data_IF_180496134797
#
_entry.id   IF_180496134797
#
_cell.length_a   1.000
_cell.length_b   1.000
_cell.length_c   1.000
_cell.angle_alpha   90.00
_cell.angle_beta   90.00
_cell.angle_gamma   90.00
#
_symmetry.space_group_name_H-M   'P 1'
#
loop_
_entity.id
_entity.type
_entity.pdbx_description
1 polymer ?
#
# COMPACT_ATOMS: atom_id res chain seq x y z
N UNK A 1 -19.50 4.01 -25.56
CA UNK A 1 -18.90 2.68 -25.67
C UNK A 1 -19.58 2.42 -26.90
N UNK A 2 -20.07 2.89 -27.91
CA UNK A 2 -20.70 2.28 -28.86
C UNK A 2 -20.38 2.15 -30.19
N UNK A 3 -19.06 3.47 -30.90
CA UNK A 3 -18.60 3.36 -31.85
C UNK A 3 -17.87 2.41 -32.38
N UNK A 4 -16.97 2.09 -31.55
CA UNK A 4 -15.48 1.06 -31.84
C UNK A 4 -16.49 -0.58 -32.08
N UNK A 5 -17.62 -1.11 -31.87
CA UNK A 5 -18.24 -2.30 -32.30
C UNK A 5 -18.77 -2.17 -33.88
N UNK A 6 -18.92 -0.72 -34.34
CA UNK A 6 -19.94 -0.89 -35.72
C UNK A 6 -18.94 -1.03 -36.90
N UNK A 7 -17.60 -0.96 -36.55
CA UNK A 7 -16.46 -1.05 -37.36
C UNK A 7 -15.39 -1.44 -37.65
N UNK A 8 -15.16 -2.42 -36.79
CA UNK A 8 -14.02 -3.37 -36.38
C UNK A 8 -14.77 -5.07 -36.18
N UNK A 9 -14.23 -6.14 -37.00
CA UNK A 9 -14.19 -7.23 -36.01
C UNK A 9 -13.89 -7.71 -34.50
N UNK A 10 -13.33 -6.67 -33.86
CA UNK A 10 -13.36 -6.88 -32.49
C UNK A 10 -14.54 -7.21 -31.95
N UNK A 11 -14.39 -7.87 -31.47
CA UNK A 11 -15.10 -8.45 -30.41
C UNK A 11 -15.03 -8.52 -29.03
N UNK A 12 -16.11 -7.89 -27.97
CA UNK A 12 -15.86 -7.09 -26.24
C UNK A 12 -15.39 -8.78 -25.96
N UNK A 13 -14.29 -8.47 -26.07
CA UNK A 13 -13.83 -9.78 -24.69
C UNK A 13 -13.95 -9.41 -23.40
N UNK A 14 -14.89 -9.81 -22.25
CA UNK A 14 -14.85 -9.52 -20.75
C UNK A 14 -13.17 -9.71 -20.75
N UNK A 15 -12.81 -8.67 -20.16
CA UNK A 15 -11.28 -8.94 -19.33
C UNK A 15 -11.36 -9.63 -18.39
N UNK A 16 -11.49 -10.92 -18.11
CA UNK A 16 -11.46 -11.62 -16.67
C UNK A 16 -10.31 -10.96 -15.85
N UNK A 17 -9.67 -10.08 -16.34
CA UNK A 17 -8.32 -9.21 -15.56
C UNK A 17 -8.87 -8.39 -14.42
N UNK A 18 -9.84 -7.24 -14.15
CA UNK A 18 -10.30 -6.25 -12.89
C UNK A 18 -10.74 -6.84 -11.66
N UNK A 19 -11.56 -8.06 -11.68
CA UNK A 19 -11.35 -8.58 -10.52
C UNK A 19 -10.27 -9.13 -9.53
N UNK A 20 -9.47 -10.17 -10.44
CA UNK A 20 -8.00 -10.67 -10.30
C UNK A 20 -7.06 -9.63 -9.93
N UNK A 21 -6.88 -8.64 -10.30
CA UNK A 21 -5.74 -7.63 -9.98
C UNK A 21 -6.73 -6.57 -8.74
N UNK A 22 -7.67 -6.76 -8.63
CA UNK A 22 -8.33 -6.50 -7.18
C UNK A 22 -8.10 -7.66 -6.10
N UNK A 23 -7.49 -8.59 -6.25
CA UNK A 23 -8.06 -10.08 -5.36
C UNK A 23 -6.57 -9.94 -5.06
N UNK A 24 -5.82 -9.72 -5.93
CA UNK A 24 -4.47 -9.31 -5.44
C UNK A 24 -4.13 -8.61 -4.42
N UNK A 25 -4.49 -7.63 -4.84
CA UNK A 25 -4.22 -6.38 -4.21
C UNK A 25 -4.90 -6.29 -2.28
N UNK A 26 -6.10 -7.19 -2.56
CA UNK A 26 -6.79 -7.67 -1.77
C UNK A 26 -6.02 -8.54 -0.57
N UNK A 27 -5.16 -9.38 -1.32
CA UNK A 27 -4.04 -10.47 -0.77
C UNK A 27 -3.30 -9.67 -0.15
N UNK A 28 -2.64 -8.67 -0.88
CA UNK A 28 -1.41 -7.96 -0.17
C UNK A 28 -1.61 -7.51 0.89
N UNK A 29 -2.99 -6.45 1.20
CA UNK A 29 -2.80 -6.45 2.79
C UNK A 29 -3.18 -6.98 3.69
N UNK A 30 -3.86 -8.35 2.97
CA UNK A 30 -3.75 -9.52 4.36
C UNK A 30 -2.20 -9.84 4.54
N UNK A 31 -1.77 -10.22 3.71
CA UNK A 31 -0.14 -10.38 3.82
C UNK A 31 0.38 -9.35 4.70
N UNK A 32 0.08 -8.39 4.00
CA UNK A 32 0.78 -7.18 5.02
C UNK A 32 0.31 -7.22 6.61
N UNK A 33 -0.34 -7.45 7.00
CA UNK A 33 -1.83 -7.37 8.36
C UNK A 33 -1.08 -8.56 9.43
N UNK A 34 -1.13 -9.92 8.45
CA UNK A 34 -0.42 -11.32 9.48
C UNK A 34 0.82 -10.58 9.49
N UNK A 35 1.71 -10.16 8.42
CA UNK A 35 3.06 -9.85 8.93
C UNK A 35 3.51 -8.78 10.22
N UNK A 36 2.62 -7.85 10.01
CA UNK A 36 2.49 -6.94 11.28
C UNK A 36 1.81 -7.93 12.68
N UNK A 37 1.06 -8.36 12.63
CA UNK A 37 0.76 -9.30 13.72
C UNK A 37 1.52 -10.43 14.05
N UNK A 38 2.41 -11.24 13.35
CA UNK A 38 3.88 -12.32 13.53
C UNK A 38 4.91 -11.16 14.21
N UNK A 39 5.18 -10.32 13.64
CA UNK A 39 6.19 -10.03 14.25
C UNK A 39 5.63 -8.86 15.43
N UNK A 40 4.58 -8.88 15.85
CA UNK A 40 3.93 -7.32 17.15
C UNK A 40 4.39 -6.48 16.56
N UNK A 41 4.51 -6.24 15.38
CA UNK A 41 4.37 -4.63 15.09
C UNK A 41 3.23 -3.69 15.04
N UNK A 42 2.77 -2.81 15.89
CA UNK A 42 2.18 -2.03 15.90
C UNK A 42 1.36 -1.08 14.76
N UNK A 43 0.20 -1.42 14.23
CA UNK A 43 -0.60 -0.46 13.12
C UNK A 43 -0.77 0.52 13.66
N UNK A 44 0.33 1.60 12.72
CA UNK A 44 0.30 3.05 12.95
C UNK A 44 -0.61 3.86 11.48
N UNK A 45 -0.55 3.16 10.73
CA UNK A 45 -1.22 4.02 9.54
C UNK A 45 -1.07 3.28 8.04
N UNK A 46 -1.46 3.93 6.95
CA UNK A 46 -0.77 3.55 5.70
C UNK A 46 -0.24 3.98 5.12
N UNK A 47 -0.10 4.18 4.08
CA UNK A 47 1.12 4.93 2.89
C UNK A 47 0.34 4.43 1.51
N UNK A 48 0.24 5.62 1.49
CA UNK A 48 -0.24 5.67 -0.01
C UNK A 48 0.78 5.78 -1.10
N UNK A 49 1.44 5.02 -2.36
CA UNK A 49 2.31 5.00 -2.90
C UNK A 49 1.74 4.79 -4.27
N UNK A 50 1.91 6.24 -5.28
CA UNK A 50 2.27 5.95 -6.51
C UNK A 50 2.46 4.26 -6.94
N UNK A 51 2.18 3.95 -8.14
CA UNK A 51 2.57 3.20 -8.98
C UNK A 51 3.92 2.70 -8.85
N UNK A 52 4.77 1.51 -8.51
CA UNK A 52 6.50 1.38 -8.40
C UNK A 52 7.12 2.35 -7.35
N UNK A 53 6.70 3.26 -6.84
CA UNK A 53 7.84 3.91 -5.48
C UNK A 53 7.43 3.58 -4.14
N UNK A 54 6.44 2.47 -4.18
CA UNK A 54 6.57 1.89 -2.62
C UNK A 54 7.80 1.37 -2.03
N UNK A 55 8.17 1.20 -0.56
CA UNK A 55 9.19 0.77 0.53
C UNK A 55 8.42 -0.42 0.90
N UNK A 56 8.03 -1.33 0.62
CA UNK A 56 6.88 -1.96 1.91
C UNK A 56 7.82 -2.67 2.91
N UNK A 57 9.02 -2.82 2.74
CA UNK A 57 9.72 -3.41 3.72
C UNK A 57 9.63 -2.44 5.00
N UNK A 58 10.12 -1.13 4.56
CA UNK A 58 10.10 -0.24 5.31
C UNK A 58 9.04 0.50 6.02
N UNK A 59 8.34 0.53 5.00
CA UNK A 59 6.87 1.11 5.58
C UNK A 59 6.18 -0.32 6.82
N UNK A 60 6.02 -1.37 6.52
CA UNK A 60 5.80 -2.29 7.15
C UNK A 60 6.52 -2.27 8.65
N UNK A 61 7.33 -2.26 8.77
CA UNK A 61 8.53 -1.91 9.73
C UNK A 61 7.72 -0.72 10.90
N UNK A 62 7.73 -0.07 10.24
CA UNK A 62 6.70 1.31 10.94
C UNK A 62 5.36 1.05 10.77
N UNK A 63 4.64 -0.57 10.73
CA UNK A 63 3.63 -0.44 11.19
C UNK A 63 2.38 0.91 9.95
N UNK A 64 3.23 0.55 9.13
CA UNK A 64 2.27 1.39 7.88
C UNK A 64 1.92 0.13 6.86
N UNK A 65 0.58 0.00 6.24
CA UNK A 65 0.49 -0.86 5.18
C UNK A 65 0.57 -0.26 4.11
N UNK A 66 1.24 -0.80 3.22
CA UNK A 66 0.98 -0.31 1.78
C UNK A 66 -0.03 -0.39 0.84
N UNK A 67 -0.69 1.06 0.07
CA UNK A 67 -1.29 1.03 -0.43
C UNK A 67 -0.91 1.60 -1.69
N UNK A 68 -0.56 0.10 -3.00
CA UNK A 68 -0.27 0.94 -4.22
C UNK A 68 -1.34 1.40 -4.75
N UNK A 69 -1.56 2.81 -5.96
CA UNK A 69 -2.37 2.46 -6.99
C UNK A 69 -1.73 3.49 -7.95
N UNK A 70 -2.89 3.83 -9.02
CA UNK A 70 -2.42 4.60 -10.51
C UNK A 70 -2.53 6.27 -10.05
N UNK A 71 -1.82 6.84 -10.55
CA UNK A 71 -1.84 7.83 -10.28
C UNK A 71 -2.78 8.87 -11.50
N UNK A 72 -3.46 8.26 -11.84
CA UNK A 72 -4.63 8.93 -12.63
C UNK A 72 -5.44 8.14 -12.44
N UNK A 73 -5.61 7.69 -11.45
CA UNK A 73 -6.80 7.26 -10.79
C UNK A 73 -7.63 8.10 -10.16
N UNK A 74 -8.87 8.24 -10.33
CA UNK A 74 -9.62 9.27 -9.43
C UNK A 74 -9.42 9.05 -8.11
N UNK A 75 -9.39 10.26 -7.40
CA UNK A 75 -8.75 10.63 -5.63
C UNK A 75 -10.09 10.04 -4.58
N UNK A 76 -11.16 9.56 -4.86
CA UNK A 76 -12.38 8.92 -4.46
C UNK A 76 -12.59 7.51 -4.62
N UNK A 77 -11.69 6.80 -5.48
CA UNK A 77 -11.88 5.02 -6.26
C UNK A 77 -10.30 5.07 -5.41
N UNK A 78 -9.45 5.77 -5.28
CA UNK A 78 -7.99 4.99 -4.39
C UNK A 78 -8.50 5.39 -3.08
N UNK A 79 -9.54 6.14 -2.84
CA UNK A 79 -9.93 6.05 -1.02
C UNK A 79 -10.94 5.09 -0.40
N UNK A 80 -12.00 4.53 -1.68
CA UNK A 80 -12.95 3.73 -1.66
C UNK A 80 -12.23 2.31 -1.29
N UNK A 81 -10.88 2.20 -1.87
CA UNK A 81 -9.84 0.98 -1.31
C UNK A 81 -9.94 0.68 -0.04
N UNK A 82 -9.23 2.34 0.48
CA UNK A 82 -8.85 1.93 1.48
C UNK A 82 -10.13 2.02 2.80
N UNK A 83 -11.15 2.69 2.13
CA UNK A 83 -12.43 2.35 3.24
C UNK A 83 -12.69 0.86 3.08
N UNK A 84 -13.17 0.23 1.65
CA UNK A 84 -14.21 -0.73 1.55
C UNK A 84 -13.36 -1.80 2.14
N UNK A 85 -12.01 -1.99 2.10
CA UNK A 85 -11.22 -2.99 1.97
C UNK A 85 -10.16 -3.03 3.19
N UNK A 86 -8.91 -2.03 3.16
CA UNK A 86 -8.05 -1.82 4.24
C UNK A 86 -8.55 -1.63 5.48
N UNK A 87 -9.35 -0.76 5.50
CA UNK A 87 -10.05 -0.60 7.41
C UNK A 87 -11.20 -1.56 8.20
N UNK A 88 -11.62 -2.38 6.98
CA UNK A 88 -12.32 -3.60 7.26
C UNK A 88 -11.30 -4.58 7.79
N UNK A 89 -9.99 -4.88 6.37
CA UNK A 89 -8.81 -5.89 6.80
C UNK A 89 -8.62 -5.67 8.22
N UNK A 90 -7.84 -4.52 8.88
CA UNK A 90 -7.36 -3.98 9.43
C UNK A 90 -7.90 -4.43 10.92
N UNK A 91 -9.26 -4.07 10.98
CA UNK A 91 -10.71 -4.05 11.91
C UNK A 91 -10.74 -5.67 12.62
N UNK A 92 -10.18 -6.63 11.61
CA UNK A 92 -10.37 -8.32 11.87
C UNK A 92 -9.02 -8.17 12.48
N UNK A 93 -7.44 -7.75 12.00
CA UNK A 93 -6.65 -8.30 12.46
C UNK A 93 -6.33 -7.69 13.68
N UNK A 94 -6.77 -6.00 14.13
CA UNK A 94 -6.08 -5.49 14.85
C UNK A 94 -7.28 -4.28 15.55
N UNK A 95 -8.73 -5.43 16.47
CA UNK A 95 -10.05 -4.44 16.94
C UNK A 95 -10.06 -3.47 17.75
N UNK A 96 -8.49 -3.31 18.27
CA UNK A 96 -8.70 -2.06 19.04
C UNK A 96 -8.13 -0.90 18.17
N UNK A 97 -7.36 -1.34 17.20
CA UNK A 97 -7.04 0.10 16.28
C UNK A 97 -8.10 0.74 15.04
N UNK A 98 -8.59 1.97 15.54
CA UNK A 98 -9.50 2.78 14.62
C UNK A 98 -8.22 3.56 13.61
N UNK A 99 -8.37 2.65 12.36
CA UNK A 99 -7.37 3.10 11.23
C UNK A 99 -7.46 4.58 10.82
N UNK A 100 -9.16 4.67 10.98
CA UNK A 100 -9.37 6.73 10.07
C UNK A 100 -8.33 7.74 11.41
N UNK A 101 -7.83 7.05 12.71
CA UNK A 101 -7.30 7.70 13.85
C UNK A 101 -6.03 7.65 13.85
N UNK A 102 -5.43 7.06 12.74
CA UNK A 102 -4.24 6.74 12.48
C UNK A 102 -3.31 7.34 11.23
N UNK A 103 -1.85 7.33 11.16
CA UNK A 103 -1.38 8.36 9.96
C UNK A 103 -1.53 7.54 8.93
N UNK A 104 -2.33 8.81 8.08
CA UNK A 104 -2.12 8.44 6.38
C UNK A 104 -0.84 9.11 5.87
N UNK A 105 0.00 8.71 4.74
CA UNK A 105 0.59 9.36 4.54
C UNK A 105 1.05 9.47 2.62
N UNK A 106 0.94 10.08 1.81
CA UNK A 106 0.67 10.40 0.30
C UNK A 106 2.31 10.74 0.07
N UNK A 107 2.46 9.48 -0.83
CA UNK A 107 3.64 9.66 -1.18
C UNK A 107 3.43 9.79 -2.86
N UNK A 108 2.91 10.84 -2.99
CA UNK A 108 2.40 11.20 -4.92
C UNK A 108 2.95 11.91 -5.26
N UNK A 109 3.56 12.34 -6.52
CA UNK A 109 3.66 13.01 -7.34
C UNK A 109 2.34 14.13 -7.78
N UNK A 110 1.54 13.34 -8.63
CA UNK A 110 0.08 13.90 -8.83
C UNK A 110 -1.40 13.89 -7.66
N UNK A 111 -2.09 14.67 -7.73
CA UNK A 111 -3.22 14.43 -7.47
C UNK A 111 -3.40 14.10 -5.92
N UNK A 112 -2.08 14.71 -4.88
CA UNK A 112 -1.86 14.00 -3.76
C UNK A 112 -2.98 15.36 -2.82
N UNK A 113 -3.19 16.60 -3.33
CA UNK A 113 -4.28 17.57 -2.73
C UNK A 113 -5.34 16.79 -3.06
N UNK A 114 -6.09 16.60 -3.80
CA UNK A 114 -7.33 15.99 -4.41
C UNK A 114 -7.09 14.72 -3.52
N UNK A 115 -6.43 13.63 -3.19
CA UNK A 115 -6.19 12.44 -1.85
C UNK A 115 -6.62 13.26 -0.64
N UNK A 116 -5.65 14.56 -0.22
CA UNK A 116 -5.72 15.00 1.09
C UNK A 116 -7.33 14.83 1.40
N UNK A 117 -7.55 15.91 0.74
CA UNK A 117 -9.13 16.31 0.30
C UNK A 117 -10.15 15.45 0.78
N UNK A 118 -10.46 14.69 -0.13
CA UNK A 118 -11.09 13.07 0.17
C UNK A 118 -10.79 12.78 1.36
N UNK A 119 -9.63 12.21 1.32
CA UNK A 119 -9.63 11.62 3.28
C UNK A 119 -10.02 12.62 4.21
N UNK A 120 -9.53 14.04 4.02
CA UNK A 120 -9.88 14.74 5.25
C UNK A 120 -11.98 14.88 5.28
N UNK A 121 -12.35 14.93 4.12
CA UNK A 121 -13.58 14.42 3.97
C UNK A 121 -14.41 12.96 4.47
N UNK A 122 -13.54 12.17 4.71
CA UNK A 122 -14.22 11.16 4.91
C UNK A 122 -13.44 10.49 6.53
N UNK A 123 -13.20 11.93 7.07
CA UNK A 123 -12.92 11.69 8.75
C UNK A 123 -11.21 11.75 9.07
N UNK A 124 -10.18 10.75 8.16
CA UNK A 124 -8.75 10.73 8.25
C UNK A 124 -8.44 12.25 8.72
N UNK A 125 -7.84 12.26 9.85
CA UNK A 125 -7.42 13.02 10.67
C UNK A 125 -5.90 13.56 10.29
N UNK A 126 -5.46 12.61 10.14
CA UNK A 126 -3.90 12.99 10.00
C UNK A 126 -3.25 12.12 8.98
N UNK A 127 -3.11 13.41 7.91
CA UNK A 127 -3.23 13.41 6.22
C UNK A 127 -1.63 13.96 6.31
N UNK A 128 -0.58 13.15 6.08
CA UNK A 128 0.98 14.17 5.51
C UNK A 128 1.05 13.46 4.08
N UNK A 129 2.28 14.54 3.56
CA UNK A 129 2.26 14.64 1.82
C UNK A 129 3.79 14.48 1.71
N UNK A 130 4.27 13.95 0.47
CA UNK A 130 5.48 14.07 0.19
C UNK A 130 5.93 15.75 -0.11
N UNK A 131 6.81 16.06 -0.83
CA UNK A 131 6.92 17.75 -0.97
C UNK A 131 6.80 17.50 -2.42
N UNK A 132 6.76 18.82 -2.55
CA UNK A 132 6.54 19.04 -4.45
C UNK A 132 7.91 19.44 -5.03
N UNK A 133 7.55 19.23 -6.31
CA UNK A 133 8.97 19.78 -7.00
C UNK A 133 10.31 18.93 -7.00
N UNK A 134 9.85 17.45 -6.44
CA UNK A 134 10.93 16.33 -6.46
C UNK A 134 10.65 14.92 -7.35
N UNK A 135 12.33 15.24 -7.98
CA UNK A 135 12.37 13.93 -8.66
C UNK A 135 12.46 12.39 -7.95
N UNK A 136 12.36 11.42 -8.74
CA UNK A 136 12.59 9.97 -7.74
C UNK A 136 13.87 9.47 -7.88
N UNK A 137 14.74 10.21 -8.41
CA UNK A 137 16.22 9.99 -8.91
C UNK A 137 16.77 10.20 -7.60
N UNK A 138 17.57 9.22 -7.38
CA UNK A 138 18.50 9.93 -5.69
C UNK A 138 19.32 10.83 -6.64
N UNK A 139 19.65 12.21 -5.80
CA UNK A 139 20.66 13.42 -6.28
C UNK A 139 21.13 13.91 -4.60
N UNK A 140 22.43 13.22 -4.60
CA UNK A 140 22.79 13.96 -3.51
C UNK A 140 23.21 15.75 -3.19
N UNK A 141 23.10 16.34 -4.68
CA UNK A 141 23.28 17.85 -4.75
C UNK A 141 22.37 18.80 -4.37
N UNK A 142 20.84 17.77 -4.13
CA UNK A 142 19.72 18.88 -4.15
C UNK A 142 19.13 18.67 -2.74
N UNK A 143 19.19 17.93 -1.91
CA UNK A 143 19.34 17.33 -0.75
C UNK A 143 18.59 15.84 -0.17
N UNK A 144 17.38 16.25 0.65
CA UNK A 144 16.71 15.07 0.90
C UNK A 144 15.56 15.31 0.20
N UNK A 145 15.45 14.94 -1.05
CA UNK A 145 14.47 15.58 -2.18
C UNK A 145 13.29 13.69 -2.40
N UNK A 146 14.35 12.99 -2.72
CA UNK A 146 13.37 11.42 -3.45
C UNK A 146 13.06 10.93 -2.59
N UNK A 147 11.84 10.31 -2.61
CA UNK A 147 11.34 9.52 -1.44
C UNK A 147 12.15 8.26 -1.20
N UNK A 148 13.33 7.62 -1.71
CA UNK A 148 14.13 6.95 -1.19
C UNK A 148 14.99 7.25 0.01
N UNK A 149 15.51 8.60 -0.19
CA UNK A 149 16.29 9.74 0.51
C UNK A 149 15.82 9.99 1.75
N UNK A 150 14.28 10.04 1.79
CA UNK A 150 13.71 10.30 3.24
C UNK A 150 13.19 9.04 3.96
N UNK A 151 13.57 7.79 3.47
CA UNK A 151 13.75 6.02 3.71
C UNK A 151 14.92 6.36 4.32
N UNK A 152 15.85 6.96 3.88
CA UNK A 152 17.43 6.44 4.07
C UNK A 152 18.24 7.64 5.06
N UNK A 153 16.90 8.92 5.28
CA UNK A 153 17.17 10.26 6.15
C UNK A 153 16.57 9.30 7.52
N UNK A 154 15.67 8.95 7.77
CA UNK A 154 14.85 8.56 8.37
C UNK A 154 15.47 6.94 9.28
N UNK A 155 16.15 6.41 8.65
CA UNK A 155 16.70 4.97 8.80
C UNK A 155 18.05 5.58 9.72
N UNK A 156 18.46 6.44 9.03
CA UNK A 156 20.01 7.40 9.90
C UNK A 156 19.50 7.85 11.26
N UNK A 157 18.19 8.45 11.29
CA UNK A 157 18.26 8.99 12.24
C UNK A 157 17.90 8.13 13.51
N UNK A 158 18.01 6.91 13.29
CA UNK A 158 17.74 6.15 14.17
C UNK A 158 19.10 4.88 14.52
N UNK A 159 19.54 5.60 13.74
CA UNK A 159 21.00 4.44 13.48
C UNK A 159 20.95 3.08 12.92
N UNK A 160 21.67 3.47 11.93
CA UNK A 160 21.77 1.94 10.65
C UNK A 160 21.86 0.46 11.26
N UNK A 161 22.67 0.88 12.20
CA UNK A 161 23.01 -0.71 13.37
C UNK A 161 21.87 -0.69 14.22
N UNK A 162 21.28 -0.29 14.80
CA UNK A 162 19.88 -0.80 15.33
C UNK A 162 18.56 -0.86 14.09
N UNK A 163 19.04 -0.47 13.34
CA UNK A 163 17.76 -0.28 12.27
C UNK A 163 17.79 -1.70 11.69
N UNK A 164 19.35 -2.49 11.12
CA UNK A 164 20.14 -3.69 10.56
C UNK A 164 19.27 -4.82 11.56
N UNK A 165 19.44 -4.67 12.98
CA UNK A 165 18.82 -5.29 14.33
C UNK A 165 17.52 -5.70 13.88
N UNK A 166 16.56 -4.88 13.94
CA UNK A 166 15.45 -5.06 14.20
C UNK A 166 14.64 -5.27 12.64
N UNK A 167 15.45 -5.06 11.84
CA UNK A 167 15.04 -6.06 10.45
C UNK A 167 15.40 -7.44 10.23
N UNK A 168 16.82 -7.97 10.90
CA UNK A 168 17.23 -9.46 11.47
C UNK A 168 16.21 -10.10 12.44
N UNK A 169 15.71 -9.03 13.15
CA UNK A 169 14.45 -9.93 14.30
C UNK A 169 13.52 -10.71 13.62
N UNK A 170 12.90 -9.92 12.51
CA UNK A 170 11.73 -9.81 12.09
C UNK A 170 11.66 -11.74 11.33
N UNK A 171 10.49 -11.93 11.37
CA UNK A 171 10.06 -13.43 11.27
C UNK A 171 9.12 -13.27 9.81
N UNK A 172 9.83 -13.98 8.73
CA UNK A 172 9.19 -14.05 7.66
C UNK A 172 7.57 -15.16 7.92
N UNK A 173 6.82 -14.63 6.62
CA UNK A 173 5.98 -15.25 6.22
C UNK A 173 5.90 -16.69 6.27
N UNK A 174 5.47 -17.70 6.51
CA UNK A 174 5.99 -19.06 5.64
C UNK A 174 4.67 -19.11 4.35
N UNK A 175 5.38 -20.12 4.06
CA UNK A 175 4.48 -20.90 2.92
C UNK A 175 3.03 -21.51 3.71
N UNK A 176 2.74 -21.89 4.62
CA UNK A 176 1.45 -22.03 5.60
C UNK A 176 0.67 -21.16 5.76
N UNK A 177 1.39 -19.76 6.58
CA UNK A 177 0.85 -18.20 6.55
C UNK A 177 0.06 -18.32 5.16
N UNK A 178 0.82 -17.84 3.91
CA UNK A 178 0.27 -17.53 2.73
C UNK A 178 -0.61 -18.31 2.03
N UNK A 179 -0.57 -20.04 2.77
CA UNK A 179 -1.67 -21.02 2.25
C UNK A 179 -3.25 -20.20 2.82
N UNK A 180 -2.96 -20.07 4.29
CA UNK A 180 -4.29 -19.80 4.87
C UNK A 180 -4.94 -18.30 4.68
N UNK A 181 -3.83 -17.53 3.60
CA UNK A 181 -4.61 -16.14 3.34
C UNK A 181 -5.07 -16.53 2.13
N UNK A 182 -4.34 -16.87 1.49
CA UNK A 182 -4.90 -17.14 -0.12
C UNK A 182 -6.13 -18.09 -0.56
N UNK A 183 -6.26 -18.86 0.86
CA UNK A 183 -7.58 -20.19 0.94
C UNK A 183 -8.71 -19.17 1.45
N UNK A 184 -8.68 -17.63 2.18
CA UNK A 184 -9.44 -17.04 2.16
C UNK A 184 -9.83 -15.89 1.14
N UNK A 185 -9.04 -15.87 0.09
CA UNK A 185 -9.14 -15.16 -0.83
C UNK A 185 -9.56 -15.57 -2.35
N UNK A 186 -11.22 -15.24 -3.05
CA UNK A 186 -11.75 -15.69 -3.84
C UNK A 186 -10.61 -15.65 -4.90
N UNK A 187 -10.62 -16.57 -5.85
CA UNK A 187 -9.99 -16.59 -7.51
C UNK A 187 -8.58 -16.53 -7.03
N UNK A 188 -8.41 -16.66 -6.05
CA UNK A 188 -6.08 -16.97 -5.79
C UNK A 188 -6.65 -18.86 -5.36
N UNK A 189 -5.47 -19.07 -6.00
CA UNK A 189 -4.61 -20.05 -5.82
C UNK A 189 -3.08 -20.20 -5.55
N UNK A 190 -2.75 -21.21 -4.07
CA UNK A 190 -1.40 -21.46 -4.48
C UNK A 190 -0.54 -22.31 -4.48
N UNK A 191 0.05 -22.48 -6.13
CA UNK A 191 1.05 -23.87 -6.41
C UNK A 191 2.06 -23.63 -5.82
N UNK A 192 2.63 -24.70 -4.65
CA UNK A 192 3.71 -24.81 -4.30
C UNK A 192 4.57 -26.40 -5.03
N UNK A 193 5.25 -25.60 -6.64
CA UNK A 193 5.79 -26.46 -7.49
C UNK A 193 6.90 -27.20 -6.34
N UNK A 194 6.74 -28.76 -5.96
CA UNK A 194 8.05 -29.16 -4.97
C UNK A 194 9.13 -29.53 -6.37
#
# INVERSE_FOLDING_TARGET
MQDIQKKTDAKAYSLISPSDMSDMYDLATDISLEYLKKNKIKLQGVMFNEYLISQPKYELLNGKIPLLYWQFTPASVTVDRLDNYIVPAASRYFPKVNLRKRSVHLNARIGKYELETELKQRGYRYVSKRLDNVEEVWDLSDGINAPCEFVVSEISKQQASKFKKKMNSLTPLTISDLRKLTNNSKGLSLNTYE
#
